data_IF_317278955718
#
_entry.id   IF_317278955718
#
_cell.length_a   1.000
_cell.length_b   1.000
_cell.length_c   1.000
_cell.angle_alpha   90.00
_cell.angle_beta   90.00
_cell.angle_gamma   90.00
#
_symmetry.space_group_name_H-M   'P 1'
#
loop_
_entity.id
_entity.type
_entity.pdbx_description
1 polymer ?
2 polymer ?
3 water ?
#
# COMPACT_ATOMS: atom_id res chain seq x y z
N UNK A 8 7.96 -6.32 13.78
CA UNK A 8 8.82 -7.01 12.78
C UNK A 8 10.11 -6.20 12.57
N UNK A 9 11.24 -6.92 12.50
CA UNK A 9 12.56 -6.30 12.43
C UNK A 9 13.21 -6.53 11.07
N UNK A 10 13.95 -5.52 10.61
CA UNK A 10 14.57 -5.54 9.30
C UNK A 10 16.03 -5.08 9.35
N UNK A 11 16.89 -5.75 8.59
CA UNK A 11 18.30 -5.38 8.49
C UNK A 11 18.82 -5.64 7.07
N UNK A 12 19.17 -4.56 6.38
CA UNK A 12 19.60 -4.61 4.98
C UNK A 12 21.09 -4.85 4.83
N UNK A 13 21.45 -5.35 3.66
CA UNK A 13 22.84 -5.44 3.23
C UNK A 13 22.94 -5.40 1.70
N UNK A 14 24.16 -5.20 1.18
CA UNK A 14 24.40 -5.36 -0.24
C UNK A 14 24.70 -4.08 -0.99
N UNK A 15 24.66 -2.94 -0.29
CA UNK A 15 24.93 -1.65 -0.90
C UNK A 15 26.37 -1.59 -1.39
N UNK A 16 26.72 -0.54 -2.11
CA UNK A 16 28.07 -0.37 -2.58
C UNK A 16 28.21 0.78 -3.56
N UNK A 17 29.45 0.90 -4.04
CA UNK A 17 29.83 1.83 -5.09
C UNK A 17 29.80 1.11 -6.43
N UNK A 18 28.98 1.61 -7.35
CA UNK A 18 28.63 0.95 -8.62
C UNK A 18 28.95 1.85 -9.81
N UNK A 19 29.47 1.30 -10.91
CA UNK A 19 29.64 2.08 -12.14
C UNK A 19 28.32 2.14 -12.90
N UNK A 20 28.06 3.24 -13.62
CA UNK A 20 26.88 3.30 -14.49
C UNK A 20 26.79 2.08 -15.39
N UNK A 21 25.60 1.49 -15.45
CA UNK A 21 25.38 0.28 -16.20
C UNK A 21 25.57 -0.98 -15.38
N UNK A 22 26.10 -0.86 -14.17
CA UNK A 22 26.37 -2.01 -13.33
C UNK A 22 25.17 -2.52 -12.55
N UNK A 23 25.43 -3.55 -11.76
CA UNK A 23 24.41 -4.24 -10.98
C UNK A 23 24.75 -4.26 -9.50
N UNK A 24 23.71 -4.36 -8.68
CA UNK A 24 23.87 -4.56 -7.25
C UNK A 24 22.70 -5.40 -6.78
N UNK A 25 22.91 -6.24 -5.78
CA UNK A 25 21.83 -7.04 -5.21
C UNK A 25 21.72 -6.79 -3.72
N UNK A 26 20.63 -6.16 -3.32
CA UNK A 26 20.36 -5.91 -1.90
C UNK A 26 19.59 -7.06 -1.28
N UNK A 27 19.84 -7.27 0.02
CA UNK A 27 19.22 -8.30 0.82
C UNK A 27 18.70 -7.70 2.11
N UNK A 28 17.60 -8.25 2.60
CA UNK A 28 17.10 -7.87 3.89
C UNK A 28 16.52 -9.08 4.58
N UNK A 29 17.06 -9.35 5.77
CA UNK A 29 16.57 -10.42 6.60
C UNK A 29 15.46 -9.87 7.45
N UNK A 30 14.33 -10.58 7.44
CA UNK A 30 13.12 -10.14 8.09
C UNK A 30 12.74 -11.12 9.16
N UNK A 31 12.34 -10.58 10.32
CA UNK A 31 11.76 -11.39 11.37
C UNK A 31 10.38 -10.85 11.71
N UNK A 32 9.38 -11.73 11.65
CA UNK A 32 8.01 -11.34 11.92
C UNK A 32 7.15 -11.36 10.66
N UNK A 33 5.84 -11.51 10.85
CA UNK A 33 4.90 -11.59 9.74
C UNK A 33 4.48 -10.21 9.27
N UNK A 34 4.24 -10.08 7.97
CA UNK A 34 3.83 -8.82 7.38
C UNK A 34 2.85 -9.01 6.22
N UNK A 35 2.10 -7.96 5.92
CA UNK A 35 1.18 -7.94 4.79
C UNK A 35 1.90 -7.45 3.53
N UNK A 36 2.80 -6.48 3.71
CA UNK A 36 3.50 -5.86 2.60
C UNK A 36 4.93 -5.62 3.01
N UNK A 37 5.84 -5.79 2.06
CA UNK A 37 7.23 -5.43 2.27
C UNK A 37 7.76 -4.77 1.00
N UNK A 38 8.66 -3.81 1.14
CA UNK A 38 9.17 -3.15 -0.05
C UNK A 38 10.50 -2.49 0.20
N UNK A 39 11.02 -1.91 -0.87
CA UNK A 39 12.27 -1.18 -0.86
C UNK A 39 11.99 0.26 -1.17
N UNK A 40 12.67 1.14 -0.45
CA UNK A 40 12.44 2.58 -0.50
C UNK A 40 13.79 3.21 -0.53
N UNK A 41 13.90 4.34 -1.22
CA UNK A 41 15.20 5.00 -1.31
C UNK A 41 15.10 6.47 -1.01
N UNK A 42 16.19 7.03 -0.50
CA UNK A 42 16.20 8.41 -0.11
C UNK A 42 17.55 9.00 -0.50
N UNK A 43 17.50 9.90 -1.47
CA UNK A 43 18.67 10.62 -1.95
C UNK A 43 18.92 11.77 -1.01
N UNK A 44 20.15 12.33 -1.04
CA UNK A 44 20.53 13.39 -0.09
C UNK A 44 19.54 14.56 -0.07
N UNK A 45 18.98 14.85 1.11
CA UNK A 45 18.05 15.95 1.28
C UNK A 45 16.66 15.76 0.67
N UNK A 46 16.36 14.57 0.18
CA UNK A 46 15.08 14.32 -0.50
C UNK A 46 14.15 13.43 0.33
N UNK A 47 12.95 13.19 -0.19
CA UNK A 47 11.98 12.35 0.49
C UNK A 47 12.18 10.88 0.15
N UNK A 48 11.71 10.01 1.03
CA UNK A 48 11.73 8.57 0.77
C UNK A 48 10.75 8.21 -0.32
N UNK A 49 11.21 7.45 -1.31
CA UNK A 49 10.33 7.04 -2.39
C UNK A 49 10.40 5.55 -2.57
N UNK A 50 9.24 4.94 -2.83
CA UNK A 50 9.20 3.51 -3.03
C UNK A 50 9.70 3.12 -4.41
N UNK A 51 10.56 2.11 -4.47
CA UNK A 51 11.04 1.58 -5.74
C UNK A 51 10.58 0.15 -6.03
N UNK A 52 10.08 -0.59 -5.03
CA UNK A 52 9.59 -1.95 -5.25
C UNK A 52 8.79 -2.40 -4.04
N UNK A 53 7.73 -3.17 -4.26
CA UNK A 53 6.97 -3.73 -3.15
C UNK A 53 6.37 -5.05 -3.55
N UNK A 54 6.10 -5.90 -2.58
CA UNK A 54 5.47 -7.19 -2.82
C UNK A 54 4.43 -7.48 -1.72
N UNK A 55 3.35 -8.13 -2.14
CA UNK A 55 2.29 -8.60 -1.25
C UNK A 55 2.56 -10.01 -0.74
N UNK A 56 2.48 -10.23 0.57
CA UNK A 56 2.69 -11.56 1.11
C UNK A 56 1.50 -12.44 0.82
N UNK A 57 0.34 -11.82 0.59
CA UNK A 57 -0.89 -12.56 0.37
C UNK A 57 -0.95 -13.22 -1.00
N UNK A 58 -0.59 -12.49 -2.07
CA UNK A 58 -0.72 -13.05 -3.41
C UNK A 58 0.54 -12.90 -4.27
N UNK A 59 1.61 -12.37 -3.68
CA UNK A 59 2.89 -12.27 -4.37
C UNK A 59 2.94 -11.23 -5.46
N UNK A 60 1.91 -10.41 -5.58
CA UNK A 60 1.91 -9.35 -6.58
C UNK A 60 3.00 -8.34 -6.27
N UNK A 61 3.57 -7.75 -7.32
CA UNK A 61 4.66 -6.80 -7.17
C UNK A 61 4.32 -5.47 -7.82
N UNK A 62 4.99 -4.43 -7.32
CA UNK A 62 4.72 -3.04 -7.68
C UNK A 62 6.02 -2.26 -7.82
N UNK A 63 6.12 -1.49 -8.91
CA UNK A 63 7.29 -0.68 -9.20
C UNK A 63 6.88 0.65 -9.82
N UNK A 64 7.60 1.73 -9.51
CA UNK A 64 7.44 2.97 -10.27
C UNK A 64 8.05 2.84 -11.67
N UNK A 65 7.54 3.59 -12.64
CA UNK A 65 8.00 3.43 -14.01
C UNK A 65 9.50 3.59 -14.15
N UNK A 66 10.08 4.46 -13.33
CA UNK A 66 11.51 4.78 -13.43
C UNK A 66 12.46 3.61 -13.20
N UNK A 67 11.99 2.53 -12.60
CA UNK A 67 12.83 1.37 -12.38
C UNK A 67 12.30 0.10 -13.04
N UNK A 68 11.20 0.20 -13.78
CA UNK A 68 10.64 -0.98 -14.44
C UNK A 68 11.63 -1.59 -15.43
N UNK A 69 11.78 -2.90 -15.39
CA UNK A 69 12.69 -3.63 -16.26
C UNK A 69 14.12 -3.67 -15.71
N UNK A 70 14.39 -2.83 -14.72
CA UNK A 70 15.73 -2.75 -14.13
C UNK A 70 15.80 -3.30 -12.70
N UNK A 71 14.76 -3.04 -11.91
CA UNK A 71 14.70 -3.49 -10.52
C UNK A 71 13.70 -4.62 -10.38
N UNK A 72 14.04 -5.64 -9.58
CA UNK A 72 13.12 -6.73 -9.29
C UNK A 72 13.16 -7.07 -7.81
N UNK A 73 11.99 -7.10 -7.18
CA UNK A 73 11.88 -7.55 -5.81
C UNK A 73 11.50 -9.04 -5.80
N UNK A 74 12.13 -9.80 -4.92
CA UNK A 74 11.80 -11.21 -4.76
C UNK A 74 12.03 -11.67 -3.33
N UNK A 75 11.59 -12.89 -3.02
CA UNK A 75 11.77 -13.45 -1.68
C UNK A 75 12.28 -14.87 -1.70
N UNK A 76 13.07 -15.22 -0.70
CA UNK A 76 13.33 -16.61 -0.35
C UNK A 76 12.76 -16.82 1.04
N UNK A 77 11.53 -17.30 1.11
CA UNK A 77 10.85 -17.46 2.39
C UNK A 77 11.55 -18.46 3.32
N UNK A 78 12.26 -19.42 2.72
CA UNK A 78 13.04 -20.38 3.48
C UNK A 78 14.10 -19.68 4.33
N UNK A 79 14.72 -18.64 3.77
CA UNK A 79 15.73 -17.84 4.46
C UNK A 79 15.15 -16.61 5.16
N UNK A 80 13.83 -16.42 5.08
CA UNK A 80 13.18 -15.21 5.59
C UNK A 80 13.84 -13.94 5.06
N UNK A 81 14.21 -13.96 3.78
CA UNK A 81 14.99 -12.92 3.16
C UNK A 81 14.25 -12.35 1.95
N UNK A 82 14.28 -11.03 1.80
CA UNK A 82 13.78 -10.40 0.60
C UNK A 82 14.95 -9.75 -0.12
N UNK A 83 14.84 -9.66 -1.43
CA UNK A 83 15.93 -9.16 -2.27
C UNK A 83 15.45 -8.03 -3.17
N UNK A 84 16.40 -7.18 -3.55
CA UNK A 84 16.21 -6.21 -4.61
C UNK A 84 17.38 -6.36 -5.58
N UNK A 85 17.10 -6.90 -6.74
CA UNK A 85 18.10 -7.03 -7.81
C UNK A 85 18.05 -5.77 -8.64
N UNK A 86 19.16 -5.04 -8.70
CA UNK A 86 19.21 -3.77 -9.43
C UNK A 86 20.19 -3.85 -10.58
N UNK A 87 19.67 -3.77 -11.79
CA UNK A 87 20.49 -3.84 -13.00
C UNK A 87 20.48 -2.50 -13.72
N UNK A 88 21.46 -2.31 -14.61
CA UNK A 88 21.52 -1.10 -15.43
C UNK A 88 21.38 0.14 -14.56
N UNK A 89 22.17 0.21 -13.50
CA UNK A 89 22.11 1.31 -12.56
C UNK A 89 22.61 2.60 -13.20
N UNK A 90 22.07 3.72 -12.73
CA UNK A 90 22.33 5.04 -13.28
C UNK A 90 22.65 5.98 -12.13
N UNK A 91 23.38 7.06 -12.41
CA UNK A 91 23.66 7.98 -11.29
C UNK A 91 22.42 8.47 -10.53
N UNK A 92 21.29 8.58 -11.22
CA UNK A 92 20.05 9.02 -10.59
C UNK A 92 19.52 8.02 -9.55
N UNK A 93 20.11 6.84 -9.51
CA UNK A 93 19.69 5.79 -8.56
C UNK A 93 20.44 5.89 -7.25
N UNK A 94 21.41 6.78 -7.17
CA UNK A 94 22.18 6.98 -5.95
C UNK A 94 21.26 7.42 -4.80
N UNK A 95 21.37 6.71 -3.69
CA UNK A 95 20.53 6.94 -2.53
C UNK A 95 20.84 5.96 -1.44
N UNK A 96 20.32 6.20 -0.24
CA UNK A 96 20.25 5.18 0.78
C UNK A 96 18.99 4.37 0.51
N UNK A 97 19.14 3.05 0.46
CA UNK A 97 18.02 2.14 0.22
C UNK A 97 17.61 1.42 1.50
N UNK A 98 16.30 1.37 1.73
CA UNK A 98 15.73 0.81 2.94
C UNK A 98 14.75 -0.26 2.59
N UNK A 99 14.73 -1.32 3.41
CA UNK A 99 13.64 -2.27 3.41
C UNK A 99 12.65 -1.80 4.46
N UNK A 100 11.35 -1.91 4.15
CA UNK A 100 10.30 -1.58 5.10
C UNK A 100 9.12 -2.55 4.97
N UNK A 101 8.41 -2.76 6.08
CA UNK A 101 7.30 -3.71 6.11
C UNK A 101 6.12 -3.10 6.85
N UNK A 102 4.95 -3.68 6.64
CA UNK A 102 3.75 -3.17 7.26
C UNK A 102 2.72 -4.29 7.35
N UNK A 103 1.79 -4.14 8.29
CA UNK A 103 0.75 -5.15 8.52
C UNK A 103 -0.65 -4.67 8.21
N UNK A 104 -0.79 -3.54 7.52
CA UNK A 104 -2.11 -3.05 7.11
C UNK A 104 -2.47 -3.50 5.73
N UNK A 105 -3.72 -3.92 5.55
CA UNK A 105 -4.22 -4.35 4.25
C UNK A 105 -4.30 -3.17 3.29
N UNK A 106 -3.99 -3.43 2.03
CA UNK A 106 -4.09 -2.43 0.98
C UNK A 106 -4.22 -3.11 -0.37
N UNK A 107 -4.70 -2.37 -1.37
CA UNK A 107 -4.47 -2.77 -2.75
C UNK A 107 -4.21 -1.53 -3.61
N UNK A 108 -3.51 -1.73 -4.71
CA UNK A 108 -3.14 -0.66 -5.62
C UNK A 108 -1.71 -0.20 -5.42
N UNK A 109 -1.05 0.28 -6.49
CA UNK A 109 0.36 0.67 -6.37
C UNK A 109 0.61 1.80 -5.39
N UNK A 110 -0.31 2.76 -5.29
CA UNK A 110 -0.06 3.92 -4.44
C UNK A 110 0.25 3.52 -3.01
N UNK A 111 -0.60 2.67 -2.44
CA UNK A 111 -0.41 2.29 -1.04
C UNK A 111 0.69 1.26 -0.87
N UNK A 112 1.04 0.51 -1.91
CA UNK A 112 2.19 -0.37 -1.82
C UNK A 112 3.52 0.37 -1.93
N UNK A 113 3.54 1.51 -2.62
CA UNK A 113 4.80 2.21 -2.87
C UNK A 113 5.01 3.49 -2.08
N UNK A 114 4.04 3.86 -1.23
CA UNK A 114 4.12 5.06 -0.42
C UNK A 114 4.83 4.78 0.88
N UNK A 115 5.95 5.46 1.12
CA UNK A 115 6.72 5.27 2.33
C UNK A 115 5.94 5.61 3.58
N UNK A 116 4.97 6.52 3.46
CA UNK A 116 4.12 6.92 4.57
C UNK A 116 3.34 5.75 5.15
N UNK A 117 3.14 4.70 4.35
CA UNK A 117 2.26 3.60 4.74
C UNK A 117 3.00 2.36 5.21
N UNK A 118 4.24 2.52 5.63
CA UNK A 118 5.02 1.44 6.22
C UNK A 118 5.53 1.85 7.58
N UNK A 119 5.30 1.02 8.59
CA UNK A 119 5.67 1.33 9.97
C UNK A 119 7.00 0.73 10.40
N UNK A 120 7.42 -0.38 9.78
CA UNK A 120 8.66 -1.03 10.20
C UNK A 120 9.77 -0.77 9.20
N UNK A 121 10.87 -0.18 9.68
CA UNK A 121 11.97 0.28 8.83
C UNK A 121 13.30 -0.33 9.19
N UNK A 122 14.05 -0.68 8.15
CA UNK A 122 15.44 -1.10 8.32
C UNK A 122 16.34 0.10 8.51
N UNK A 123 17.63 -0.16 8.58
CA UNK A 123 18.62 0.85 8.92
C UNK A 123 19.14 1.55 7.68
N UNK A 124 19.02 0.88 6.55
CA UNK A 124 19.38 1.44 5.26
C UNK A 124 20.75 0.98 4.84
N UNK A 125 20.95 0.90 3.52
CA UNK A 125 22.26 0.60 2.96
C UNK A 125 22.55 1.56 1.79
N UNK A 126 23.76 2.09 1.74
CA UNK A 126 24.12 3.10 0.76
C UNK A 126 24.36 2.51 -0.62
N UNK A 127 23.76 3.12 -1.64
CA UNK A 127 24.00 2.78 -3.03
C UNK A 127 24.47 4.05 -3.77
N UNK A 128 25.67 4.01 -4.34
CA UNK A 128 26.22 5.14 -5.05
C UNK A 128 26.64 4.71 -6.44
N UNK A 129 26.10 5.38 -7.46
CA UNK A 129 26.42 5.07 -8.83
C UNK A 129 27.21 6.22 -9.42
N UNK A 130 28.48 5.97 -9.69
CA UNK A 130 29.32 6.96 -10.32
C UNK A 130 30.44 6.31 -11.10
N UNK A 131 30.90 7.04 -12.12
CA UNK A 131 31.92 6.57 -13.05
C UNK A 131 33.30 6.47 -12.39
N UNK B 8 -9.62 -0.83 14.81
CA UNK B 8 -10.50 -1.44 13.81
C UNK B 8 -11.92 -0.93 13.98
N UNK B 9 -12.30 -0.66 15.23
CA UNK B 9 -13.65 -0.21 15.52
C UNK B 9 -13.95 1.16 14.92
N UNK B 10 -12.92 1.92 14.55
CA UNK B 10 -13.13 3.25 13.99
C UNK B 10 -13.52 3.15 12.51
N UNK B 11 -13.30 1.98 11.92
CA UNK B 11 -13.82 1.66 10.61
C UNK B 11 -13.31 2.46 9.42
N UNK B 12 -12.14 3.08 9.55
CA UNK B 12 -11.66 3.98 8.52
C UNK B 12 -10.97 3.27 7.35
N UNK B 13 -11.46 3.57 6.15
CA UNK B 13 -10.88 3.08 4.91
C UNK B 13 -10.43 4.28 4.08
N UNK B 14 -9.16 4.27 3.68
CA UNK B 14 -8.64 5.30 2.80
C UNK B 14 -8.75 4.84 1.36
N UNK B 15 -9.28 5.72 0.52
CA UNK B 15 -9.43 5.44 -0.90
C UNK B 15 -8.65 6.43 -1.72
N UNK B 16 -7.91 5.96 -2.72
CA UNK B 16 -7.27 6.87 -3.65
C UNK B 16 -8.10 6.93 -4.91
N UNK B 17 -8.41 8.16 -5.32
CA UNK B 17 -9.15 8.42 -6.54
C UNK B 17 -8.24 9.06 -7.57
N UNK B 18 -8.40 8.67 -8.83
CA UNK B 18 -7.66 9.30 -9.93
C UNK B 18 -8.39 10.55 -10.40
N UNK B 19 -8.84 11.36 -9.46
CA UNK B 19 -9.56 12.60 -9.76
C UNK B 19 -8.98 13.76 -8.95
N UNK B 20 -9.05 14.97 -9.51
CA UNK B 20 -8.61 16.17 -8.81
C UNK B 20 -9.47 16.44 -7.58
N UNK B 21 -8.89 17.07 -6.57
CA UNK B 21 -9.63 17.32 -5.33
C UNK B 21 -10.88 18.16 -5.56
N UNK B 22 -10.79 19.15 -6.43
CA UNK B 22 -11.91 20.05 -6.68
C UNK B 22 -13.08 19.27 -7.26
N UNK B 23 -12.78 18.26 -8.06
CA UNK B 23 -13.82 17.44 -8.68
C UNK B 23 -14.48 16.56 -7.63
N UNK B 24 -13.69 15.98 -6.74
CA UNK B 24 -14.22 15.16 -5.66
C UNK B 24 -15.15 15.99 -4.78
N UNK B 25 -14.67 17.13 -4.30
CA UNK B 25 -15.48 17.97 -3.42
C UNK B 25 -16.71 18.52 -4.14
N UNK B 26 -16.54 18.87 -5.42
CA UNK B 26 -17.62 19.45 -6.19
C UNK B 26 -18.80 18.52 -6.38
N UNK B 27 -18.56 17.21 -6.31
CA UNK B 27 -19.61 16.24 -6.51
C UNK B 27 -19.64 15.24 -5.36
N UNK B 28 -19.42 15.73 -4.15
CA UNK B 28 -19.27 14.83 -3.01
C UNK B 28 -20.57 14.06 -2.71
N UNK B 29 -21.72 14.73 -2.83
CA UNK B 29 -23.02 14.08 -2.61
C UNK B 29 -23.16 12.87 -3.49
N UNK B 30 -22.83 13.06 -4.76
CA UNK B 30 -22.95 11.98 -5.75
C UNK B 30 -21.96 10.86 -5.46
N UNK B 31 -20.73 11.21 -5.11
CA UNK B 31 -19.71 10.22 -4.80
C UNK B 31 -20.13 9.37 -3.60
N UNK B 32 -20.60 10.02 -2.56
CA UNK B 32 -21.02 9.31 -1.36
C UNK B 32 -22.19 8.36 -1.66
N UNK B 33 -23.16 8.82 -2.44
CA UNK B 33 -24.27 7.94 -2.79
C UNK B 33 -23.80 6.78 -3.67
N UNK B 34 -22.87 7.00 -4.58
CA UNK B 34 -22.38 5.88 -5.39
C UNK B 34 -21.71 4.82 -4.50
N UNK B 35 -20.99 5.25 -3.48
CA UNK B 35 -20.36 4.31 -2.55
C UNK B 35 -21.45 3.57 -1.78
N UNK B 36 -22.49 4.30 -1.37
CA UNK B 36 -23.65 3.67 -0.74
C UNK B 36 -24.29 2.61 -1.63
N UNK B 37 -24.41 2.89 -2.93
CA UNK B 37 -24.94 1.92 -3.88
C UNK B 37 -24.03 0.67 -3.99
N UNK B 38 -22.71 0.86 -4.02
CA UNK B 38 -21.78 -0.25 -4.09
C UNK B 38 -21.99 -1.23 -2.91
N UNK B 39 -22.35 -0.66 -1.77
CA UNK B 39 -22.63 -1.41 -0.55
C UNK B 39 -24.01 -2.08 -0.52
N UNK B 40 -24.80 -1.88 -1.56
CA UNK B 40 -26.14 -2.46 -1.64
C UNK B 40 -27.27 -1.46 -1.50
N UNK B 41 -26.95 -0.24 -1.08
CA UNK B 41 -27.94 0.81 -1.04
C UNK B 41 -29.03 0.73 0.04
N UNK B 42 -28.89 -0.15 1.02
CA UNK B 42 -29.95 -0.26 2.02
C UNK B 42 -29.91 0.92 3.00
N UNK B 43 -31.04 1.21 3.64
CA UNK B 43 -31.08 2.34 4.55
C UNK B 43 -30.43 2.03 5.90
N UNK B 44 -30.00 0.80 6.10
CA UNK B 44 -29.27 0.45 7.31
C UNK B 44 -27.78 0.77 7.24
N UNK B 45 -27.29 1.21 6.08
CA UNK B 45 -25.90 1.61 5.91
C UNK B 45 -25.77 3.05 5.48
N UNK B 46 -24.85 3.78 6.10
CA UNK B 46 -24.61 5.17 5.77
C UNK B 46 -23.12 5.41 5.62
N UNK B 47 -22.71 5.85 4.43
CA UNK B 47 -21.33 6.25 4.16
C UNK B 47 -21.04 7.67 4.67
N UNK B 48 -19.96 7.81 5.45
CA UNK B 48 -19.50 9.08 5.99
C UNK B 48 -18.12 9.39 5.48
N UNK B 49 -17.89 10.65 5.14
CA UNK B 49 -16.56 11.09 4.75
C UNK B 49 -15.83 11.69 5.95
N UNK B 50 -14.69 11.06 6.28
CA UNK B 50 -13.85 11.47 7.40
C UNK B 50 -12.89 12.59 6.98
N UNK B 51 -12.42 12.54 5.74
CA UNK B 51 -11.49 13.54 5.25
C UNK B 51 -11.26 13.41 3.75
N UNK B 52 -10.81 14.52 3.15
CA UNK B 52 -10.44 14.56 1.74
C UNK B 52 -9.13 15.32 1.65
N UNK B 53 -8.15 14.72 0.96
CA UNK B 53 -6.82 15.31 0.85
C UNK B 53 -6.24 15.14 -0.54
N UNK B 54 -5.71 16.22 -1.12
CA UNK B 54 -5.03 16.12 -2.41
C UNK B 54 -3.70 15.38 -2.19
N UNK B 55 -3.35 14.52 -3.13
CA UNK B 55 -2.07 13.79 -3.11
C UNK B 55 -1.20 14.11 -4.32
N UNK B 56 -1.85 14.45 -5.42
CA UNK B 56 -1.14 14.89 -6.63
C UNK B 56 -2.15 15.56 -7.55
N UNK B 57 -1.69 16.04 -8.70
CA UNK B 57 -2.53 16.89 -9.55
C UNK B 57 -3.88 16.24 -9.80
N UNK B 58 -3.85 14.95 -10.13
CA UNK B 58 -5.07 14.23 -10.43
C UNK B 58 -5.24 13.01 -9.51
N UNK B 59 -4.79 13.14 -8.27
CA UNK B 59 -4.94 12.09 -7.25
C UNK B 59 -5.49 12.66 -5.94
N UNK B 60 -6.55 12.08 -5.43
CA UNK B 60 -7.17 12.52 -4.19
C UNK B 60 -7.46 11.35 -3.26
N UNK B 61 -7.10 11.48 -2.00
CA UNK B 61 -7.43 10.48 -0.99
C UNK B 61 -8.69 10.89 -0.26
N UNK B 62 -9.61 9.94 -0.14
CA UNK B 62 -10.87 10.14 0.53
C UNK B 62 -10.97 9.08 1.60
N UNK B 63 -11.09 9.50 2.85
CA UNK B 63 -11.19 8.56 3.96
C UNK B 63 -12.65 8.46 4.36
N UNK B 64 -13.17 7.23 4.41
CA UNK B 64 -14.55 7.00 4.76
C UNK B 64 -14.72 6.00 5.89
N UNK B 65 -15.92 5.98 6.46
CA UNK B 65 -16.36 4.90 7.32
C UNK B 65 -17.84 4.71 7.04
N UNK B 66 -18.37 3.59 7.51
CA UNK B 66 -19.76 3.20 7.25
C UNK B 66 -20.42 2.88 8.58
N UNK B 67 -21.54 3.54 8.82
CA UNK B 67 -22.33 3.30 10.02
C UNK B 67 -23.43 2.32 9.65
N UNK B 68 -23.57 1.27 10.45
CA UNK B 68 -24.62 0.25 10.24
C UNK B 68 -25.61 0.30 11.40
N UNK B 69 -26.89 0.22 11.08
CA UNK B 69 -27.93 0.26 12.10
C UNK B 69 -28.54 -1.12 12.28
N UNK B 70 -28.73 -1.51 13.54
CA UNK B 70 -29.34 -2.81 13.88
C UNK B 70 -30.85 -2.71 13.93
N UNK B 71 -31.55 -3.86 13.90
CA UNK B 71 -33.02 -3.86 14.00
C UNK B 71 -33.56 -3.18 15.26
N UNK B 72 -32.74 -3.09 16.31
CA UNK B 72 -33.15 -2.44 17.56
C UNK B 72 -32.81 -0.94 17.62
N UNK B 73 -32.40 -0.38 16.50
CA UNK B 73 -32.16 1.06 16.40
C UNK B 73 -30.75 1.47 16.79
N UNK B 74 -29.99 0.54 17.35
CA UNK B 74 -28.59 0.77 17.69
C UNK B 74 -27.75 0.98 16.44
N UNK B 75 -26.76 1.86 16.51
CA UNK B 75 -25.83 2.09 15.41
C UNK B 75 -24.39 1.88 15.84
N UNK B 76 -23.55 1.47 14.89
CA UNK B 76 -22.12 1.33 15.14
C UNK B 76 -21.39 1.37 13.81
N UNK B 77 -20.09 1.63 13.86
CA UNK B 77 -19.31 1.62 12.63
C UNK B 77 -18.99 0.20 12.22
N UNK B 78 -19.07 -0.07 10.92
CA UNK B 78 -18.54 -1.31 10.36
C UNK B 78 -17.04 -1.34 10.60
N UNK B 79 -16.54 -2.48 11.09
CA UNK B 79 -15.13 -2.61 11.38
C UNK B 79 -14.32 -2.42 10.11
N UNK B 80 -13.12 -1.85 10.23
CA UNK B 80 -12.31 -1.56 9.05
C UNK B 80 -11.94 -2.82 8.26
N UNK B 81 -11.55 -3.89 8.94
CA UNK B 81 -11.18 -5.12 8.27
C UNK B 81 -12.36 -5.69 7.47
N UNK B 82 -13.53 -5.69 8.09
CA UNK B 82 -14.75 -6.17 7.43
C UNK B 82 -15.08 -5.34 6.21
N UNK B 83 -14.97 -4.02 6.33
CA UNK B 83 -15.28 -3.15 5.21
C UNK B 83 -14.24 -3.31 4.10
N UNK B 84 -12.98 -3.44 4.47
CA UNK B 84 -11.95 -3.63 3.47
C UNK B 84 -12.16 -4.95 2.74
N UNK B 85 -12.52 -5.99 3.50
CA UNK B 85 -12.75 -7.30 2.92
C UNK B 85 -13.86 -7.21 1.85
N UNK B 86 -14.93 -6.47 2.13
CA UNK B 86 -15.98 -6.27 1.14
C UNK B 86 -15.47 -5.58 -0.12
N UNK B 87 -14.74 -4.48 0.05
CA UNK B 87 -14.32 -3.66 -1.08
C UNK B 87 -13.28 -4.36 -1.97
N UNK B 88 -12.51 -5.30 -1.42
CA UNK B 88 -11.48 -6.02 -2.19
C UNK B 88 -12.03 -7.22 -2.95
N UNK B 89 -13.27 -7.64 -2.66
CA UNK B 89 -13.87 -8.69 -3.46
C UNK B 89 -13.87 -8.26 -4.92
N UNK B 90 -13.51 -9.18 -5.81
CA UNK B 90 -13.31 -8.84 -7.22
C UNK B 90 -14.45 -8.06 -7.88
N UNK B 91 -15.70 -8.44 -7.63
CA UNK B 91 -16.82 -7.71 -8.22
C UNK B 91 -16.94 -6.31 -7.68
N UNK B 92 -16.71 -6.17 -6.38
CA UNK B 92 -16.84 -4.87 -5.74
C UNK B 92 -15.68 -3.96 -6.15
N UNK B 93 -14.47 -4.50 -6.16
CA UNK B 93 -13.29 -3.76 -6.62
C UNK B 93 -13.49 -3.17 -8.01
N UNK B 94 -14.06 -3.97 -8.91
CA UNK B 94 -14.31 -3.52 -10.26
C UNK B 94 -15.29 -2.35 -10.27
N UNK B 95 -16.35 -2.45 -9.46
CA UNK B 95 -17.30 -1.34 -9.37
C UNK B 95 -16.64 -0.09 -8.82
N UNK B 96 -15.75 -0.27 -7.83
CA UNK B 96 -15.02 0.84 -7.23
C UNK B 96 -14.12 1.49 -8.28
N UNK B 97 -13.46 0.68 -9.10
CA UNK B 97 -12.57 1.19 -10.13
C UNK B 97 -13.34 2.02 -11.15
N UNK B 98 -14.60 1.66 -11.39
CA UNK B 98 -15.43 2.44 -12.28
C UNK B 98 -15.76 3.83 -11.73
N UNK B 99 -15.66 4.00 -10.41
CA UNK B 99 -15.84 5.32 -9.79
C UNK B 99 -14.56 6.15 -9.72
N UNK B 100 -13.46 5.56 -10.17
CA UNK B 100 -12.16 6.22 -10.17
C UNK B 100 -11.25 5.79 -9.04
N UNK B 101 -11.67 4.79 -8.26
CA UNK B 101 -10.82 4.31 -7.17
C UNK B 101 -9.67 3.50 -7.74
N UNK B 102 -8.44 3.82 -7.37
CA UNK B 102 -7.28 3.08 -7.86
C UNK B 102 -6.51 2.41 -6.72
N UNK B 103 -6.98 2.62 -5.49
CA UNK B 103 -6.41 1.91 -4.37
C UNK B 103 -7.19 2.13 -3.10
N UNK B 104 -6.90 1.29 -2.13
CA UNK B 104 -7.58 1.32 -0.85
C UNK B 104 -6.67 0.78 0.24
N UNK B 105 -6.89 1.28 1.46
CA UNK B 105 -6.11 0.87 2.62
C UNK B 105 -6.93 0.96 3.92
N UNK B 106 -6.80 -0.05 4.78
CA UNK B 106 -7.32 0.01 6.16
C UNK B 106 -6.22 0.37 7.17
N UNK B 107 -6.53 1.00 8.30
CA UNK B 107 -5.50 1.36 9.27
C UNK B 107 -5.16 0.28 10.29
N UNK B 108 -6.02 -0.72 10.43
CA UNK B 108 -5.79 -1.75 11.42
C UNK B 108 -4.52 -2.52 11.13
N UNK B 109 -3.62 -2.57 12.10
CA UNK B 109 -2.42 -3.41 11.98
C UNK B 109 -2.78 -4.82 12.39
N UNK B 110 -2.84 -5.71 11.41
CA UNK B 110 -3.23 -7.09 11.65
C UNK B 110 -2.25 -7.82 12.55
N UNK B 111 -2.78 -8.76 13.32
CA UNK B 111 -1.95 -9.62 14.15
C UNK B 111 -1.18 -10.61 13.29
N UNK B 112 -0.11 -11.19 13.84
CA UNK B 112 0.58 -12.26 13.11
C UNK B 112 -0.35 -13.43 12.73
N UNK B 113 -1.26 -13.83 13.61
CA UNK B 113 -2.14 -14.95 13.30
C UNK B 113 -3.13 -14.60 12.18
N UNK B 114 -3.60 -13.36 12.17
CA UNK B 114 -4.44 -12.88 11.08
C UNK B 114 -3.70 -12.89 9.75
N UNK B 115 -2.46 -12.42 9.78
CA UNK B 115 -1.64 -12.38 8.59
C UNK B 115 -1.38 -13.81 8.10
N UNK B 116 -1.07 -14.71 9.02
CA UNK B 116 -0.85 -16.11 8.67
C UNK B 116 -2.09 -16.72 8.02
N UNK B 117 -3.27 -16.37 8.52
CA UNK B 117 -4.51 -16.88 7.97
C UNK B 117 -4.73 -16.36 6.55
N UNK B 118 -4.40 -15.09 6.32
CA UNK B 118 -4.60 -14.51 5.00
C UNK B 118 -3.68 -15.14 3.98
N UNK B 119 -2.46 -15.47 4.41
CA UNK B 119 -1.49 -16.10 3.52
C UNK B 119 -1.86 -17.55 3.24
N UNK B 120 -2.42 -18.24 4.23
CA UNK B 120 -2.83 -19.63 4.05
C UNK B 120 -4.10 -19.74 3.19
N UNK B 121 -4.91 -18.67 3.19
CA UNK B 121 -6.14 -18.65 2.42
C UNK B 121 -6.32 -17.29 1.74
N UNK B 122 -5.50 -17.02 0.70
CA UNK B 122 -5.43 -15.70 0.06
C UNK B 122 -6.74 -15.29 -0.61
N UNK B 123 -7.60 -16.27 -0.90
CA UNK B 123 -8.90 -15.97 -1.51
C UNK B 123 -9.98 -15.68 -0.48
#
# INVERSE_FOLDING_TARGET
>A
AGTGSGQVQLQESGGGLVQPGGSLRLSCVVSGDYYAIGWFRQAPGKEREGVAAISSRDGSTYYPDAVKGRFTISRDNAKNTVYLQMNSLKPEDTAVYYCAADRRQRWGPYYYLSALEYVYWGQGTQVTVSS
>B
GSMGTNKDEDGLISLIFNKKESDIRGQQQQLVESLHKVLGGHQTLTVNVEGVKTKADNQTEVIIYVVERSPNGTSRRVGASALFSYFEQAHIKANMQSLGVTGAMAQTELSPVQIKQLIQNPLSGVDPIIWEQAKVDNPDPER
#
